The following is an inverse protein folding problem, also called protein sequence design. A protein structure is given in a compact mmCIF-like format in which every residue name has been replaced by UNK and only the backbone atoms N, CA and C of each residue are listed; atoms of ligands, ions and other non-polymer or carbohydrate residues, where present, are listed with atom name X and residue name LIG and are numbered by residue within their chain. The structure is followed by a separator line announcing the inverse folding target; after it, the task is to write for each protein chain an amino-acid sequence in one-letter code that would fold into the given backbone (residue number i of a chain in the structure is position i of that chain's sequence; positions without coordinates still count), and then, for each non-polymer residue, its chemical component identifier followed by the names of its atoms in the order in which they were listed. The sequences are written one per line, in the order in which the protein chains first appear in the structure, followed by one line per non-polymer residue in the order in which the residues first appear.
data_IF_068582025587
#
_entry.id   IF_068582025587
#
_cell.length_a   1.000
_cell.length_b   1.000
_cell.length_c   1.000
_cell.angle_alpha   90.00
_cell.angle_beta   90.00
_cell.angle_gamma   90.00
#
_symmetry.space_group_name_H-M   'P 1'
#
loop_
_entity.id
_entity.type
_entity.pdbx_description
1 polymer ?
#
# COMPACT_ATOMS: atom_id res chain seq x y z
N UNK A 1 -1.10 12.44 18.75
CA UNK A 1 -1.01 12.42 17.28
C UNK A 1 0.06 10.79 17.49
N UNK A 2 -0.53 9.92 17.47
CA UNK A 2 0.58 9.01 17.15
C UNK A 2 2.00 8.26 16.70
N UNK A 3 3.14 8.73 17.02
CA UNK A 3 4.36 9.12 16.22
C UNK A 3 4.26 8.26 14.73
N UNK A 4 6.02 7.97 14.66
CA UNK A 4 6.42 7.43 13.30
C UNK A 4 5.70 5.75 13.57
N UNK A 5 6.02 5.02 12.08
CA UNK A 5 5.14 4.25 11.71
C UNK A 5 5.83 3.00 12.61
N UNK A 6 6.87 2.94 13.27
CA UNK A 6 6.86 2.04 13.98
C UNK A 6 6.18 1.97 15.33
N UNK A 7 5.90 3.39 16.40
CA UNK A 7 5.64 3.01 17.53
C UNK A 7 4.28 3.01 16.69
N UNK A 8 3.24 3.20 15.75
CA UNK A 8 1.72 2.77 15.29
C UNK A 8 1.84 1.31 15.20
N UNK A 9 3.02 0.56 14.74
CA UNK A 9 2.79 -1.12 14.20
C UNK A 9 3.05 -1.91 15.76
N UNK A 10 3.76 -1.42 16.51
CA UNK A 10 3.98 -1.98 17.81
C UNK A 10 2.59 -1.78 18.64
N UNK A 11 1.95 -0.79 18.98
CA UNK A 11 0.77 -0.30 19.47
C UNK A 11 0.15 -1.40 18.31
N UNK A 12 -0.29 -1.68 17.11
CA UNK A 12 -1.40 -2.64 16.73
C UNK A 12 -1.34 -4.05 17.52
N UNK A 13 0.91 -4.09 17.30
CA UNK A 13 0.70 -5.76 18.12
C UNK A 13 0.37 -6.01 19.37
N UNK A 14 0.62 -5.10 20.25
CA UNK A 14 -0.32 -5.08 21.58
C UNK A 14 -1.75 -4.93 21.46
N UNK A 15 -2.14 -4.17 20.66
CA UNK A 15 -4.12 -4.18 20.61
C UNK A 15 -4.59 -5.40 19.68
N UNK A 16 -3.87 -6.14 18.97
CA UNK A 16 -4.35 -7.05 18.12
C UNK A 16 -4.11 -8.76 18.54
N UNK A 17 -4.80 -8.71 19.61
CA UNK A 17 -4.39 -10.06 20.88
C UNK A 17 -5.04 -11.00 19.78
N UNK A 18 -5.91 -11.03 18.97
CA UNK A 18 -6.29 -12.11 18.04
C UNK A 18 -5.67 -12.49 16.60
N UNK A 19 -4.40 -12.03 16.61
CA UNK A 19 -3.67 -11.71 15.27
C UNK A 19 -4.30 -11.50 14.06
N UNK A 20 -5.34 -9.97 14.08
CA UNK A 20 -6.07 -10.48 12.80
C UNK A 20 -5.54 -10.16 11.90
N UNK A 21 -4.42 -8.97 11.78
CA UNK A 21 -3.48 -8.35 11.11
C UNK A 21 -2.17 -9.10 11.19
N UNK A 22 -1.62 -9.31 9.89
CA UNK A 22 -0.32 -10.00 10.14
C UNK A 22 0.44 -8.75 8.95
N UNK A 23 2.05 -8.74 9.69
CA UNK A 23 2.61 -7.98 9.26
C UNK A 23 4.10 -8.56 8.47
N UNK A 24 4.18 -9.00 7.16
CA UNK A 24 5.39 -9.36 6.65
C UNK A 24 6.38 -9.15 7.16
N UNK A 25 7.96 -9.76 6.87
CA UNK A 25 8.78 -9.82 7.58
C UNK A 25 9.49 -8.75 6.60
N UNK A 26 10.49 -8.19 7.59
CA UNK A 26 11.26 -6.66 6.79
C UNK A 26 12.11 -7.06 5.41
N UNK A 27 12.20 -6.40 4.52
CA UNK A 27 13.04 -6.79 3.38
C UNK A 27 14.30 -6.11 3.91
N UNK A 28 15.43 -6.57 3.46
CA UNK A 28 17.09 -6.89 3.87
C UNK A 28 17.20 -5.25 2.79
N UNK A 29 18.12 -4.98 3.64
CA UNK A 29 18.40 -3.13 2.96
C UNK A 29 19.42 -3.99 1.59
N UNK A 30 20.10 -4.89 2.57
CA UNK A 30 21.53 -5.67 0.76
C UNK A 30 20.39 -6.15 -0.20
N UNK A 31 18.76 -6.37 -0.08
CA UNK A 31 18.32 -6.99 -1.50
C UNK A 31 17.94 -5.62 -2.13
N UNK A 32 17.20 -4.74 -1.34
CA UNK A 32 17.01 -3.66 -1.64
C UNK A 32 18.34 -2.96 -2.51
N UNK A 33 19.39 -2.89 -1.94
CA UNK A 33 20.62 -2.30 -2.58
C UNK A 33 20.67 -2.59 -3.83
N UNK A 34 20.55 -4.32 -4.02
CA UNK A 34 20.68 -4.78 -5.00
C UNK A 34 19.88 -4.23 -5.93
N UNK A 35 18.80 -4.47 -5.84
CA UNK A 35 17.44 -3.98 -6.84
C UNK A 35 17.69 -2.81 -7.19
N UNK A 36 18.12 -1.77 -6.53
CA UNK A 36 18.51 -0.22 -6.96
C UNK A 36 19.54 -0.10 -7.97
N UNK A 37 20.50 -1.02 -7.47
CA UNK A 37 21.40 -1.14 -8.55
C UNK A 37 21.61 -2.34 -9.91
N UNK A 38 20.67 -3.00 -9.73
CA UNK A 38 20.28 -3.78 -10.95
C UNK A 38 19.50 -2.98 -11.83
N UNK A 39 18.35 -2.09 -11.46
CA UNK A 39 17.24 -1.30 -12.32
C UNK A 39 17.63 -0.02 -12.24
N UNK A 40 19.18 0.56 -12.13
CA UNK A 40 19.43 1.80 -11.45
C UNK A 40 18.64 2.79 -11.29
N UNK A 41 18.10 2.92 -10.21
CA UNK A 41 17.24 3.42 -9.99
C UNK A 41 17.38 3.75 -8.28
N UNK A 42 16.58 4.68 -7.80
CA UNK A 42 16.66 4.42 -6.01
C UNK A 42 15.17 4.64 -5.90
N UNK A 43 14.93 3.60 -4.57
CA UNK A 43 13.33 3.91 -4.29
C UNK A 43 13.38 5.01 -3.52
N UNK A 44 11.94 5.49 -3.64
CA UNK A 44 11.50 6.74 -2.34
C UNK A 44 11.95 6.12 -0.91
N UNK A 45 12.41 6.84 -0.68
CA UNK A 45 12.86 7.20 1.45
C UNK A 45 12.31 6.56 1.78
N UNK A 46 10.62 6.90 1.72
CA UNK A 46 9.82 6.56 2.79
C UNK A 46 9.29 5.73 2.72
N UNK A 47 9.10 4.76 1.26
CA UNK A 47 8.78 3.51 1.24
C UNK A 47 9.97 2.50 1.80
N UNK A 48 11.51 2.98 1.22
CA UNK A 48 12.62 1.85 1.65
C UNK A 48 12.37 2.26 3.10
N UNK A 49 11.94 3.23 4.13
CA UNK A 49 12.65 3.21 5.26
C UNK A 49 11.29 2.11 6.21
N UNK A 50 10.38 2.39 5.30
CA UNK A 50 9.17 1.67 5.92
C UNK A 50 9.16 -0.05 5.68
N UNK A 51 9.48 -0.60 4.54
CA UNK A 51 9.86 -2.06 4.49
C UNK A 51 10.86 -2.27 4.77
N UNK A 52 11.75 -1.51 5.07
CA UNK A 52 13.65 -2.07 6.02
C UNK A 52 13.15 -2.49 7.46
N UNK A 53 12.07 -1.19 8.01
CA UNK A 53 12.19 -1.28 9.40
C UNK A 53 11.04 -1.26 9.59
N UNK A 54 9.96 -1.27 9.10
CA UNK A 54 8.52 -1.99 10.02
C UNK A 54 8.49 -3.01 9.46
N UNK A 55 7.80 -2.80 8.02
CA UNK A 55 6.76 -4.67 7.46
C UNK A 55 7.00 -4.26 5.77
N UNK A 56 7.30 -5.38 5.22
CA UNK A 56 7.56 -5.45 3.62
C UNK A 56 5.85 -5.86 3.13
N UNK A 57 4.92 -5.91 4.20
CA UNK A 57 3.52 -6.10 4.04
C UNK A 57 2.31 -6.52 5.30
N UNK A 58 1.27 -6.19 4.80
CA UNK A 58 -0.05 -6.50 5.82
C UNK A 58 -0.75 -6.63 5.07
N UNK A 59 -1.78 -7.90 5.88
CA UNK A 59 -2.56 -8.78 5.74
C UNK A 59 -3.75 -8.35 6.68
N UNK A 60 -5.16 -8.20 6.23
CA UNK A 60 -6.68 -8.89 7.22
C UNK A 60 -6.34 -10.06 7.26
N UNK A 61 -6.37 -11.06 7.94
CA UNK A 61 -6.66 -12.64 7.45
C UNK A 61 -8.06 -12.61 7.98
N UNK A 62 -8.95 -11.81 8.94
CA UNK A 62 -10.30 -11.92 9.42
C UNK A 62 -11.13 -12.10 7.90
N UNK A 63 -10.70 -11.04 6.79
CA UNK A 63 -11.34 -10.51 5.70
C UNK A 63 -11.16 -11.16 4.75
N UNK A 64 -9.36 -11.91 4.66
CA UNK A 64 -8.23 -12.20 3.40
C UNK A 64 -8.26 -11.13 2.91
N UNK A 65 -7.97 -9.79 3.18
CA UNK A 65 -7.73 -8.38 2.09
C UNK A 65 -5.89 -8.25 2.83
N UNK A 66 -5.79 -8.00 1.57
CA UNK A 66 -4.36 -6.86 1.74
C UNK A 66 -3.85 -5.90 1.53
N UNK A 67 -3.61 -5.09 2.67
CA UNK A 67 -3.54 -4.01 3.08
C UNK A 67 -2.31 -3.35 2.84
N UNK A 68 -1.56 -4.16 2.19
CA UNK A 68 -0.14 -3.79 1.79
C UNK A 68 0.60 -4.95 1.47
N UNK A 69 0.59 -4.99 -0.18
CA UNK A 69 1.19 -6.09 -1.08
C UNK A 69 2.58 -6.57 -0.42
N UNK A 70 3.25 -7.63 -0.51
CA UNK A 70 4.55 -7.58 -0.63
C UNK A 70 5.26 -7.88 -1.26
N UNK A 71 6.77 -7.03 -1.34
CA UNK A 71 7.64 -6.59 -2.94
C UNK A 71 8.90 -7.85 -2.52
N UNK A 72 8.34 -8.34 -3.76
CA UNK A 72 9.63 -9.78 -4.14
C UNK A 72 11.05 -8.96 -4.75
N UNK A 73 12.12 -8.21 -3.46
CA UNK A 73 13.15 -7.21 -4.25
C UNK A 73 14.19 -8.21 -4.65
N UNK A 74 14.27 -9.61 -4.35
CA UNK A 74 15.17 -10.34 -5.47
C UNK A 74 14.68 -11.38 -6.48
N UNK A 75 12.98 -11.58 -6.75
CA UNK A 75 12.80 -11.87 -7.84
C UNK A 75 11.70 -11.19 -8.55
N UNK A 76 11.94 -9.74 -8.70
CA UNK A 76 10.82 -9.16 -8.94
C UNK A 76 9.88 -8.70 -9.82
N UNK A 77 11.08 -9.09 -10.78
CA UNK A 77 10.86 -8.88 -12.52
C UNK A 77 10.67 -10.33 -12.80
N UNK A 78 11.35 -11.13 -12.67
CA UNK A 78 10.96 -12.67 -12.75
C UNK A 78 9.64 -13.28 -12.04
N UNK A 79 9.08 -13.07 -11.43
CA UNK A 79 7.56 -13.52 -11.32
C UNK A 79 6.43 -12.48 -11.39
N UNK A 80 6.48 -11.83 -12.79
CA UNK A 80 5.71 -10.88 -13.51
C UNK A 80 5.80 -11.78 -14.87
N UNK A 81 4.83 -12.70 -15.31
CA UNK A 81 4.62 -13.54 -16.55
C UNK A 81 4.19 -12.58 -17.49
N UNK A 82 4.58 -11.40 -17.41
CA UNK A 82 3.96 -10.53 -18.38
C UNK A 82 5.15 -9.13 -18.46
N UNK A 83 5.43 -8.24 -19.35
CA UNK A 83 5.77 -7.22 -19.67
C UNK A 83 5.68 -5.88 -18.89
N UNK A 84 4.42 -6.28 -18.28
CA UNK A 84 4.00 -5.07 -17.39
C UNK A 84 4.42 -4.60 -15.90
N UNK A 85 4.79 -3.96 -15.60
CA UNK A 85 5.30 -3.28 -14.27
C UNK A 85 7.27 -3.26 -14.55
N UNK A 86 7.51 -3.08 -15.57
CA UNK A 86 9.27 -2.85 -15.90
C UNK A 86 9.73 -2.31 -14.87
N UNK A 87 10.63 -2.03 -14.69
CA UNK A 87 11.77 -1.90 -13.43
C UNK A 87 12.79 -0.81 -14.20
N UNK A 88 12.99 -1.94 -15.50
CA UNK A 88 13.69 -0.56 -16.80
C UNK A 88 13.22 0.53 -16.93
N UNK A 89 12.14 0.61 -17.54
CA UNK A 89 11.22 1.49 -18.29
C UNK A 89 10.64 2.43 -17.08
N UNK A 90 10.40 3.93 -17.45
CA UNK A 90 10.04 4.91 -16.72
C UNK A 90 8.75 5.13 -17.14
N UNK A 91 8.06 4.88 -15.37
CA UNK A 91 6.61 5.43 -15.79
C UNK A 91 6.52 6.66 -16.79
N UNK A 92 5.20 6.57 -17.73
CA UNK A 92 5.66 7.80 -18.61
C UNK A 92 4.67 8.97 -18.44
N UNK A 93 3.44 8.97 -17.76
CA UNK A 93 2.80 9.95 -17.61
C UNK A 93 2.91 10.90 -16.29
N UNK A 94 2.56 11.90 -15.88
CA UNK A 94 2.78 12.96 -15.18
C UNK A 94 1.58 13.16 -14.35
N UNK A 95 0.45 13.18 -14.88
CA UNK A 95 -0.79 13.28 -14.76
C UNK A 95 -2.07 12.30 -14.96
N UNK A 96 -3.46 12.59 -14.30
CA UNK A 96 -4.39 11.70 -15.03
C UNK A 96 -4.30 11.23 -16.30
N UNK A 97 -4.50 10.08 -16.52
CA UNK A 97 -4.56 9.63 -18.21
C UNK A 97 -5.40 8.97 -18.17
N UNK A 98 -6.63 8.96 -19.34
CA UNK A 98 -7.28 8.16 -19.95
C UNK A 98 -6.96 7.45 -21.24
N UNK A 99 -6.37 6.58 -21.01
CA UNK A 99 -6.25 5.85 -22.27
C UNK A 99 -7.49 5.66 -23.83
N UNK A 100 -8.13 6.31 -23.64
CA UNK A 100 -9.70 6.07 -24.27
C UNK A 100 -8.75 6.48 -25.80
N UNK A 101 -7.91 6.57 -26.05
CA UNK A 101 -7.34 6.26 -27.85
C UNK A 101 -6.18 5.42 -28.56
N UNK A 102 -6.05 4.42 -27.28
CA UNK A 102 -4.85 3.16 -27.63
C UNK A 102 -3.76 3.79 -27.75
N UNK A 103 -3.67 4.97 -26.93
CA UNK A 103 -2.21 5.89 -26.98
C UNK A 103 -1.22 4.89 -26.77
N UNK A 104 -1.13 4.42 -25.91
CA UNK A 104 -0.36 3.34 -24.63
C UNK A 104 -0.45 1.64 -25.46
N UNK A 105 0.00 1.16 -25.16
CA UNK A 105 -0.14 -0.21 -24.80
C UNK A 105 -0.37 -0.35 -23.29
N UNK A 106 -0.94 -1.24 -22.74
CA UNK A 106 -1.51 -1.56 -21.53
C UNK A 106 -0.84 -1.66 -20.43
N UNK A 107 0.18 -2.08 -20.76
CA UNK A 107 1.69 -2.72 -19.87
C UNK A 107 2.25 -1.19 -19.96
N UNK A 108 2.41 -0.54 -21.04
CA UNK A 108 2.66 0.66 -20.77
C UNK A 108 2.59 1.88 -19.62
N UNK A 109 1.36 1.42 -18.99
CA UNK A 109 0.83 2.38 -17.82
C UNK A 109 1.30 1.43 -16.60
N UNK A 110 2.14 0.73 -16.50
CA UNK A 110 2.13 -0.01 -15.08
C UNK A 110 3.66 -0.03 -15.53
N UNK A 111 4.67 0.76 -16.06
CA UNK A 111 6.12 0.18 -16.22
C UNK A 111 6.57 1.10 -14.97
N UNK A 112 8.13 1.04 -14.53
CA UNK A 112 8.59 2.46 -13.67
C UNK A 112 7.48 1.99 -12.35
N UNK A 113 6.80 1.10 -11.91
CA UNK A 113 6.00 1.18 -10.37
C UNK A 113 5.85 -0.37 -10.31
N UNK A 114 5.52 -0.22 -8.54
CA UNK A 114 5.88 -1.42 -7.49
C UNK A 114 4.08 -1.45 -7.62
N UNK A 115 3.84 -2.91 -7.62
CA UNK A 115 1.97 -3.04 -6.44
C UNK A 115 2.41 -2.73 -5.49
N UNK A 116 1.37 -1.90 -4.72
CA UNK A 116 1.03 -1.45 -3.13
C UNK A 116 -0.08 -2.23 -2.61
N UNK A 117 -1.14 -2.47 -3.35
CA UNK A 117 -2.33 -3.13 -3.05
C UNK A 117 -3.37 -3.50 -4.21
N UNK A 118 -4.04 -4.31 -4.13
CA UNK A 118 -5.56 -4.52 -5.00
C UNK A 118 -6.32 -3.98 -4.29
N UNK A 119 -7.83 -3.26 -5.24
CA UNK A 119 -8.43 -2.80 -4.89
C UNK A 119 -9.71 -3.39 -5.02
N UNK A 120 -9.37 -4.75 -6.21
CA UNK A 120 -10.74 -5.69 -6.86
C UNK A 120 -10.58 -6.13 -8.10
N UNK A 121 -11.47 -6.21 -8.79
CA UNK A 121 -11.33 -6.08 -10.40
C UNK A 121 -10.19 -5.85 -11.17
N UNK A 122 -9.07 -6.49 -10.53
CA UNK A 122 -7.82 -5.92 -11.55
C UNK A 122 -7.11 -4.33 -11.35
N UNK A 123 -8.03 -3.50 -10.39
CA UNK A 123 -7.54 -2.28 -9.68
C UNK A 123 -6.75 -2.22 -8.80
N UNK A 124 -6.01 -1.68 -8.58
CA UNK A 124 -4.75 -1.19 -6.99
C UNK A 124 -4.17 -0.05 -7.29
N UNK A 125 -3.25 0.15 -6.06
CA UNK A 125 -2.62 0.82 -5.99
C UNK A 125 -0.94 0.56 -6.35
N UNK A 126 -0.42 1.65 -6.65
CA UNK A 126 1.54 1.41 -7.42
C UNK A 126 1.96 2.79 -7.24
N UNK A 127 3.40 2.12 -6.67
CA UNK A 127 4.08 3.17 -6.27
C UNK A 127 4.47 3.40 -7.48
N UNK A 128 5.27 5.00 -8.10
CA UNK A 128 5.68 5.29 -9.19
C UNK A 128 7.36 5.12 -8.77
N UNK A 129 8.28 4.25 -9.16
CA UNK A 129 9.62 4.02 -8.41
C UNK A 129 10.85 4.56 -9.47
N UNK A 130 10.33 5.11 -10.94
CA UNK A 130 11.05 5.56 -11.88
C UNK A 130 10.14 6.23 -13.22
N UNK A 131 10.85 7.35 -13.43
CA UNK A 131 10.50 8.38 -14.05
C UNK A 131 9.98 9.52 -13.44
N UNK A 132 9.53 10.63 -13.52
CA UNK A 132 8.77 12.45 -13.88
C UNK A 132 8.35 11.86 -12.42
N UNK A 133 6.91 10.98 -12.51
CA UNK A 133 5.92 10.88 -11.11
C UNK A 133 6.86 10.13 -9.75
N UNK A 134 7.96 9.97 -9.73
CA UNK A 134 8.49 9.28 -8.96
C UNK A 134 8.40 9.47 -7.61
N UNK A 135 7.92 8.60 -6.47
CA UNK A 135 7.69 9.12 -5.22
C UNK A 135 6.01 8.62 -5.18
N UNK A 136 5.49 9.30 -6.10
CA UNK A 136 4.24 9.56 -5.84
C UNK A 136 3.34 7.75 -5.97
N UNK A 137 2.15 7.94 -5.33
CA UNK A 137 1.18 6.45 -5.58
C UNK A 137 0.24 6.73 -5.96
N UNK A 138 0.19 6.36 -7.30
CA UNK A 138 -1.24 6.26 -8.18
C UNK A 138 -1.85 4.83 -7.73
N UNK A 139 -3.33 5.33 -8.24
CA UNK A 139 -4.57 4.30 -8.51
C UNK A 139 -4.40 3.97 -10.25
N UNK A 140 -4.81 2.57 -10.12
CA UNK A 140 -4.24 1.83 -11.49
C UNK A 140 -5.80 1.35 -11.76
N UNK A 141 -6.80 2.17 -12.44
CA UNK A 141 -7.73 1.56 -12.80
C UNK A 141 -7.88 1.05 -14.55
N UNK A 142 -6.83 0.49 -15.04
CA UNK A 142 -6.34 0.26 -16.75
C UNK A 142 -7.71 -0.65 -17.37
N UNK A 143 -8.12 -2.34 -16.06
CA UNK A 143 -8.69 -3.25 -15.82
C UNK A 143 -10.02 -2.52 -16.25
N UNK A 144 -10.52 -1.43 -15.59
CA UNK A 144 -11.98 -0.88 -14.72
C UNK A 144 -12.31 0.17 -16.21
N UNK A 145 -11.96 1.24 -15.72
CA UNK A 145 -12.15 2.47 -16.77
C UNK A 145 -10.76 3.33 -17.78
N UNK A 146 -9.99 2.01 -18.00
CA UNK A 146 -8.56 2.22 -18.72
C UNK A 146 -7.95 3.91 -18.37
N UNK A 147 -7.29 4.00 -17.10
CA UNK A 147 -7.32 4.91 -16.35
C UNK A 147 -5.79 4.79 -15.16
N UNK A 148 -4.92 5.49 -16.19
CA UNK A 148 -3.88 5.69 -14.05
C UNK A 148 -4.08 7.30 -13.75
N UNK A 149 -4.26 7.15 -12.65
CA UNK A 149 -4.98 8.27 -11.54
C UNK A 149 -4.15 8.81 -10.09
N UNK A 150 -3.38 9.81 -10.71
CA UNK A 150 -2.51 10.33 -9.03
C UNK A 150 -3.67 10.56 -7.67
N UNK A 151 -2.89 10.29 -7.00
CA UNK A 151 -3.83 10.16 -5.28
C UNK A 151 -3.06 10.56 -4.43
N UNK A 152 -2.24 10.47 -4.42
CA UNK A 152 -1.19 10.92 -3.09
C UNK A 152 0.44 10.79 -3.46
N UNK A 153 0.75 12.17 -3.12
CA UNK A 153 1.80 13.03 -3.42
C UNK A 153 3.58 11.69 -2.69
N UNK A 154 3.42 10.91 -1.73
CA UNK A 154 4.04 9.88 -1.67
C UNK A 154 3.80 8.93 -1.01
N UNK A 155 4.75 7.38 -0.56
CA UNK A 155 4.01 6.26 0.48
C UNK A 155 3.58 6.85 1.89
N UNK A 156 4.12 7.57 2.59
CA UNK A 156 3.89 7.67 3.75
C UNK A 156 2.38 8.18 3.88
N UNK A 157 1.95 9.27 2.76
CA UNK A 157 0.44 9.61 2.51
C UNK A 157 -0.31 8.38 2.45
N UNK A 158 -0.22 7.62 1.60
CA UNK A 158 -0.68 6.65 1.51
C UNK A 158 -1.30 5.46 2.90
N UNK A 159 0.15 4.60 3.06
CA UNK A 159 0.16 4.10 4.58
C UNK A 159 -0.81 4.30 5.51
N UNK A 160 -0.19 5.62 6.19
CA UNK A 160 -0.36 6.65 7.25
C UNK A 160 -1.84 6.05 7.90
N UNK A 161 -3.12 6.33 7.02
CA UNK A 161 -4.42 6.76 7.25
C UNK A 161 -4.70 5.05 7.63
N UNK A 162 -3.78 4.11 6.84
CA UNK A 162 -4.61 2.81 6.71
C UNK A 162 -4.29 1.75 7.99
N UNK A 163 -3.01 2.61 9.13
CA UNK A 163 -2.49 2.23 10.37
C UNK A 163 -3.07 2.83 10.95
N UNK A 164 -3.88 3.87 10.86
CA UNK A 164 -4.75 4.72 11.65
C UNK A 164 -6.02 3.86 11.44
N UNK A 165 -6.35 3.61 10.89
CA UNK A 165 -7.92 2.74 10.99
C UNK A 165 -7.47 1.19 11.76
N UNK A 166 -6.45 0.80 11.40
CA UNK A 166 -6.57 -0.29 12.27
C UNK A 166 -6.48 -0.37 13.40
N UNK A 167 -5.43 0.72 14.04
CA UNK A 167 -5.65 1.34 15.50
C UNK A 167 -7.28 1.73 15.84
N UNK A 168 -7.28 2.10 14.90
CA UNK A 168 -9.37 2.45 15.72
C UNK A 168 -9.99 1.41 15.47
N UNK A 169 -10.02 0.23 14.55
CA UNK A 169 -10.94 -0.56 14.57
C UNK A 169 -10.37 -1.85 15.94
N UNK A 170 -9.15 -1.91 16.19
CA UNK A 170 -8.92 -2.85 17.45
C UNK A 170 -8.80 -2.16 18.68
N UNK A 171 -9.20 -0.56 18.94
CA UNK A 171 -9.85 0.19 19.82
C UNK A 171 -10.67 -0.09 20.60
N UNK A 172 -11.05 -0.99 21.61
CA UNK A 172 -11.91 -0.70 22.12
C UNK A 172 -13.13 0.20 21.74
N UNK A 173 -14.07 -0.38 21.32
CA UNK A 173 -15.57 0.79 21.31
C UNK A 173 -16.14 1.04 22.61
N UNK A 174 -15.99 2.33 23.05
CA UNK A 174 -16.26 2.85 24.19
C UNK A 174 -18.05 2.42 24.47
N UNK A 175 -17.98 1.84 25.60
CA UNK A 175 -19.56 1.65 25.75
C UNK A 175 -20.60 2.64 25.36
N UNK A 176 -21.27 3.21 24.74
CA UNK A 176 -22.28 3.98 24.84
C UNK A 176 -22.87 3.39 26.23
N UNK A 177 -22.53 4.87 27.27
CA UNK A 177 -23.41 4.73 28.55
C UNK A 177 -24.82 5.16 27.92
N UNK A 178 -25.52 3.64 28.47
CA UNK A 178 -27.44 3.72 27.98
C UNK A 178 -27.74 5.19 28.70
N UNK A 179 -28.76 5.75 28.22
CA UNK A 179 -29.15 7.24 28.63
C UNK A 179 -29.91 6.57 29.61
N UNK A 180 -30.16 7.54 30.74
CA UNK A 180 -30.82 7.47 31.50
C UNK A 180 -32.28 6.94 31.28
N UNK A 181 -32.89 7.46 30.39
CA UNK A 181 -34.30 6.58 29.73
C UNK A 181 -33.95 5.59 29.17
N UNK A 182 -33.33 5.15 28.56
CA UNK A 182 -33.00 3.71 28.44
C UNK A 182 -32.71 2.77 29.45
N UNK A 183 -32.38 2.80 30.63
CA UNK A 183 -31.98 2.70 32.13
C UNK A 183 -33.61 2.63 32.32
N UNK A 184 -34.30 3.45 32.44
CA UNK A 184 -35.91 3.17 33.12
C UNK A 184 -36.62 2.47 32.44
N UNK A 185 -36.82 2.15 31.27
CA UNK A 185 -37.64 1.81 30.23
C UNK A 185 -37.30 -0.30 30.59
N UNK A 186 -36.08 -0.48 31.06
CA UNK A 186 -36.26 -2.46 31.90
C UNK A 186 -36.83 -2.00 32.82
N UNK A 187 -37.10 -1.01 33.62
CA UNK A 187 -37.76 -1.62 35.34
C UNK A 187 -39.34 -1.16 35.19
N UNK A 188 -40.00 -0.95 34.23
CA UNK A 188 -41.54 -0.47 33.55
C UNK A 188 -41.79 -1.38 33.42
#
# INVERSE_FOLDING_TARGET
MLGTFKEKVELIKELDIQNKYVFSEKASLDDILIFEKKYQLKLPEDFKDFVTNVANGIKDNEHNEVIFDETNFTNYFADLDDESHNPYIEFPVVERTKDSTNEFDYDELTNGCISLAGTGCGNGYVLIIKGKAKGQVWEDELASNSEVIPKYNNFKRWIDPKLDNIIRELKPKKKVKKSIWERIINYL
#
